data_IF_807883979981
#
_entry.id   IF_807883979981
#
_cell.length_a   1.000
_cell.length_b   1.000
_cell.length_c   1.000
_cell.angle_alpha   90.00
_cell.angle_beta   90.00
_cell.angle_gamma   90.00
#
_symmetry.space_group_name_H-M   'P 1'
#
loop_
_entity.id
_entity.type
_entity.pdbx_description
1 polymer ?
#
# COMPACT_ATOMS: atom_id res chain seq x y z
N UNK A 1 -8.23 -13.93 3.34
CA UNK A 1 -7.54 -13.91 2.42
C UNK A 1 -6.31 -12.60 3.03
N UNK A 2 -5.14 -13.28 2.39
CA UNK A 2 -4.31 -12.56 3.35
C UNK A 2 -4.18 -10.70 2.31
N UNK A 3 -3.98 -9.85 2.82
CA UNK A 3 -3.09 -8.74 2.44
C UNK A 3 -2.15 -9.13 1.04
N UNK A 4 -2.66 -8.06 -0.08
CA UNK A 4 -1.88 -8.03 -1.34
C UNK A 4 -0.90 -6.71 -1.46
N UNK A 5 0.15 -6.62 -0.81
CA UNK A 5 0.57 -5.76 -1.52
C UNK A 5 1.39 -5.63 -2.72
N UNK A 6 1.85 -5.09 -3.60
CA UNK A 6 3.06 -5.56 -4.62
C UNK A 6 3.88 -3.89 -5.10
N UNK A 7 4.86 -3.76 -5.09
CA UNK A 7 5.48 -2.74 -5.49
C UNK A 7 7.03 -3.13 -6.33
N UNK A 8 7.43 -1.96 -7.19
CA UNK A 8 8.56 -2.52 -7.88
C UNK A 8 9.58 -1.90 -7.26
N UNK A 9 10.86 -2.56 -7.31
CA UNK A 9 11.83 -1.93 -6.68
C UNK A 9 13.16 -1.86 -7.82
N UNK A 10 13.71 -1.09 -8.25
CA UNK A 10 14.48 -1.07 -9.15
C UNK A 10 14.10 -2.02 -10.14
N UNK A 11 12.86 -2.09 -11.07
CA UNK A 11 12.83 -2.80 -11.81
C UNK A 11 12.61 -3.98 -11.31
N UNK A 12 11.89 -4.69 -10.17
CA UNK A 12 11.82 -6.00 -9.73
C UNK A 12 10.61 -5.32 -9.00
N UNK A 13 9.42 -6.63 -9.68
CA UNK A 13 8.56 -6.68 -8.19
C UNK A 13 8.48 -7.52 -6.97
N UNK A 14 8.22 -6.91 -6.02
CA UNK A 14 8.03 -7.53 -4.67
C UNK A 14 6.73 -7.14 -4.06
N UNK A 15 6.23 -8.49 -3.62
CA UNK A 15 5.15 -9.00 -3.22
C UNK A 15 5.53 -9.21 -1.59
N UNK A 16 4.09 -8.42 -0.49
CA UNK A 16 4.30 -8.21 0.64
C UNK A 16 2.69 -8.75 0.65
N UNK A 17 2.96 -9.17 1.96
CA UNK A 17 1.27 -9.33 2.36
C UNK A 17 1.23 -9.05 4.01
N UNK A 18 1.97 -7.96 4.25
CA UNK A 18 1.40 -6.94 5.24
C UNK A 18 2.02 -5.55 4.99
N UNK A 19 1.59 -4.61 5.27
CA UNK A 19 1.90 -3.13 5.09
C UNK A 19 3.15 -2.79 5.65
N UNK A 20 3.58 -3.50 6.94
CA UNK A 20 4.31 -3.23 7.51
C UNK A 20 5.78 -3.73 7.20
N UNK A 21 5.81 -4.71 5.82
CA UNK A 21 7.10 -4.95 5.04
C UNK A 21 7.30 -3.88 3.90
N UNK A 22 6.07 -3.34 3.78
CA UNK A 22 6.79 -2.27 2.92
C UNK A 22 7.80 -1.70 2.95
N UNK A 23 9.01 -1.68 2.14
CA UNK A 23 9.85 -1.09 2.59
C UNK A 23 9.76 0.37 1.91
N UNK A 24 10.54 1.39 2.40
CA UNK A 24 10.01 2.81 2.24
C UNK A 24 11.07 3.69 0.09
N UNK A 25 11.45 2.62 0.24
CA UNK A 25 12.25 2.51 -0.54
C UNK A 25 11.81 2.18 -2.31
N UNK A 26 10.45 1.94 -2.55
CA UNK A 26 9.89 1.80 -3.56
C UNK A 26 9.92 2.92 -4.75
N UNK A 27 10.06 2.25 -6.15
CA UNK A 27 9.72 2.94 -7.26
C UNK A 27 8.02 3.41 -7.25
N UNK A 28 7.61 2.34 -7.49
CA UNK A 28 6.28 2.25 -8.01
C UNK A 28 5.39 1.58 -7.11
N UNK A 29 4.09 1.82 -6.84
CA UNK A 29 3.24 0.95 -6.25
C UNK A 29 2.49 0.10 -7.67
N UNK A 30 2.48 -1.18 -7.65
CA UNK A 30 2.12 -1.51 -8.48
C UNK A 30 0.47 -2.21 -8.41
N UNK A 31 0.22 -2.76 -7.05
CA UNK A 31 -0.99 -3.33 -6.38
C UNK A 31 -1.18 -2.98 -5.02
N UNK A 32 -1.93 -2.57 -5.05
CA UNK A 32 -1.95 -2.00 -3.76
C UNK A 32 -3.89 -3.13 -3.10
N UNK A 33 -3.62 -4.08 -2.42
CA UNK A 33 -5.22 -5.07 -2.08
C UNK A 33 -5.12 -5.33 -0.59
N UNK A 34 -5.51 -4.28 0.23
CA UNK A 34 -6.32 -4.62 1.50
C UNK A 34 -7.06 -6.14 1.51
N UNK A 35 -7.05 -6.48 2.64
CA UNK A 35 -7.70 -7.59 2.86
C UNK A 35 -8.95 -7.06 3.67
N UNK A 36 -10.48 -6.57 3.22
CA UNK A 36 -11.27 -5.62 3.92
C UNK A 36 -12.55 -6.93 3.76
N UNK A 37 -12.84 -7.45 4.88
CA UNK A 37 -14.14 -7.97 5.41
C UNK A 37 -14.95 -7.74 4.83
N UNK A 38 -15.77 -8.16 4.40
CA UNK A 38 -17.41 -8.16 3.93
C UNK A 38 -18.39 -7.80 4.71
N UNK A 39 -19.02 -6.87 3.99
CA UNK A 39 -19.84 -6.13 5.22
C UNK A 39 -21.54 -6.78 5.09
N UNK A 40 -22.13 -5.98 6.22
CA UNK A 40 -21.58 -5.03 6.49
C UNK A 40 -20.88 -4.12 7.84
N UNK A 41 -20.00 -3.23 7.97
CA UNK A 41 -19.10 -3.34 9.27
C UNK A 41 -19.51 -2.42 10.18
N UNK A 42 -18.30 -3.13 11.41
CA UNK A 42 -18.94 -2.27 12.26
C UNK A 42 -18.14 -1.26 12.33
N UNK A 43 -18.31 -0.18 13.55
CA UNK A 43 -17.28 1.02 13.59
C UNK A 43 -15.53 0.79 13.62
N UNK A 44 -15.50 -0.37 14.20
CA UNK A 44 -13.80 -0.59 14.47
C UNK A 44 -13.41 -1.14 12.82
N UNK A 45 -14.66 -1.64 12.10
CA UNK A 45 -13.88 -2.34 10.71
C UNK A 45 -13.74 -1.05 9.33
N UNK A 46 -14.92 -0.25 10.07
CA UNK A 46 -14.65 1.58 9.31
C UNK A 46 -13.72 2.12 9.33
N UNK A 47 -13.25 2.41 10.75
CA UNK A 47 -11.87 2.71 11.43
C UNK A 47 -10.53 2.77 10.72
N UNK A 48 -10.80 0.89 10.36
CA UNK A 48 -9.88 0.02 9.45
C UNK A 48 -9.56 0.09 8.06
N UNK A 49 -10.96 0.20 7.60
CA UNK A 49 -10.63 1.04 6.05
C UNK A 49 -10.23 2.39 5.62
N UNK A 50 -10.93 3.08 6.73
CA UNK A 50 -10.47 4.60 6.45
C UNK A 50 -8.96 4.48 6.42
N UNK A 51 -8.30 3.93 7.44
CA UNK A 51 -7.03 3.89 7.42
C UNK A 51 -6.07 3.56 6.30
N UNK A 52 -6.85 2.22 5.50
CA UNK A 52 -6.15 2.18 4.82
C UNK A 52 -5.83 2.49 3.49
N UNK A 53 -6.85 3.72 3.62
CA UNK A 53 -7.02 5.12 2.61
C UNK A 53 -5.72 6.22 3.24
N UNK A 54 -5.66 6.15 4.19
CA UNK A 54 -4.27 6.46 4.84
C UNK A 54 -3.00 6.04 4.11
N UNK A 55 -2.94 4.63 4.68
CA UNK A 55 -1.65 4.19 3.89
C UNK A 55 -1.12 4.21 2.49
N UNK A 56 -2.30 4.08 1.77
CA UNK A 56 -2.22 4.05 0.04
C UNK A 56 -2.16 5.50 -0.10
N UNK A 57 -2.51 6.44 0.65
CA UNK A 57 -1.84 8.12 0.32
C UNK A 57 -0.28 7.71 0.61
N UNK A 58 -0.28 7.04 1.43
CA UNK A 58 1.02 8.08 1.86
C UNK A 58 2.24 6.87 1.25
N UNK A 59 1.66 5.85 0.74
CA UNK A 59 2.91 5.23 -0.51
C UNK A 59 2.73 5.99 -1.52
N UNK A 60 1.72 6.59 -2.09
CA UNK A 60 1.60 7.27 -3.36
C UNK A 60 2.48 8.82 -2.85
N UNK A 61 2.37 9.26 -1.63
CA UNK A 61 3.78 10.51 -1.51
C UNK A 61 4.94 9.90 -1.78
N UNK A 62 5.17 8.56 -1.57
CA UNK A 62 6.52 7.80 -1.30
C UNK A 62 7.16 7.94 -3.21
N UNK A 63 5.99 7.42 -3.50
CA UNK A 63 6.02 7.00 -4.97
C UNK A 63 6.53 8.61 -6.14
N UNK A 64 5.70 9.64 -5.37
CA UNK A 64 5.75 11.12 -5.46
C UNK A 64 7.17 11.89 -5.73
N UNK A 65 7.72 11.23 -4.45
CA UNK A 65 8.79 11.54 -4.05
C UNK A 65 9.67 11.75 -4.81
N UNK A 66 9.84 9.88 -4.98
CA UNK A 66 11.14 9.18 -6.15
C UNK A 66 10.93 9.57 -7.59
N UNK A 67 9.71 9.80 -7.86
CA UNK A 67 9.30 10.24 -9.19
C UNK A 67 10.22 11.94 -9.23
N UNK A 68 10.15 12.23 -8.68
CA UNK A 68 10.60 13.58 -8.58
C UNK A 68 12.31 14.21 -8.58
N UNK A 69 12.57 12.70 -7.88
CA UNK A 69 14.10 12.66 -7.72
C UNK A 69 14.60 12.45 -8.81
N UNK A 70 13.82 11.42 -9.41
CA UNK A 70 14.51 11.13 -10.76
C UNK A 70 14.67 11.66 -12.25
N UNK A 71 15.73 12.29 -12.18
CA UNK A 71 15.56 13.37 -13.08
C UNK A 71 17.02 13.35 -14.46
#
# INVERSE_FOLDING_TARGET
MPHRFVVMISGVLHEFDSYEHIPAEFDHVIEFRPEIPPGPHTRAEHEEIDSWQLKFDRLMEIEHARSSQTR
#
